data_IF_126536898106
#
_entry.id   IF_126536898106
#
_cell.length_a   1.000
_cell.length_b   1.000
_cell.length_c   1.000
_cell.angle_alpha   90.00
_cell.angle_beta   90.00
_cell.angle_gamma   90.00
#
_symmetry.space_group_name_H-M   'P 1'
#
loop_
_entity.id
_entity.type
_entity.pdbx_description
1 polymer ?
#
# COMPACT_ATOMS: atom_id res chain seq x y z
N UNK A 1 -19.05 11.90 -35.81
CA UNK A 1 -17.72 10.93 -34.90
C UNK A 1 -17.68 10.25 -36.05
N UNK A 2 -16.57 9.97 -36.85
CA UNK A 2 -16.45 8.65 -37.72
C UNK A 2 -15.76 7.33 -37.25
N UNK A 3 -16.81 6.19 -38.33
CA UNK A 3 -16.50 4.89 -37.69
C UNK A 3 -15.04 4.60 -37.31
N UNK A 4 -14.03 5.40 -38.37
CA UNK A 4 -12.59 5.17 -37.81
C UNK A 4 -11.69 5.31 -36.21
N UNK A 5 -12.58 5.65 -34.92
CA UNK A 5 -11.99 6.40 -33.97
C UNK A 5 -12.84 5.10 -33.33
N UNK A 6 -13.32 3.90 -33.59
CA UNK A 6 -13.99 3.02 -32.51
C UNK A 6 -12.61 1.67 -32.63
N UNK A 7 -11.56 1.66 -33.62
CA UNK A 7 -10.48 0.70 -33.78
C UNK A 7 -9.49 0.96 -32.54
N UNK A 8 -9.23 2.04 -32.62
CA UNK A 8 -8.24 1.98 -31.27
C UNK A 8 -8.48 2.16 -29.48
N UNK A 9 -9.90 1.59 -29.32
CA UNK A 9 -10.20 1.63 -27.97
C UNK A 9 -10.66 0.06 -27.90
N UNK A 10 -10.52 -0.68 -28.56
CA UNK A 10 -10.12 -2.50 -28.53
C UNK A 10 -8.57 -2.64 -27.91
N UNK A 11 -8.10 -1.95 -26.57
CA UNK A 11 -7.18 -3.05 -25.94
C UNK A 11 -7.20 -4.53 -25.88
N UNK A 12 -6.48 -5.37 -26.96
CA UNK A 12 -6.65 -6.98 -27.13
C UNK A 12 -6.60 -7.58 -25.54
N UNK A 13 -5.79 -7.36 -24.59
CA UNK A 13 -5.60 -7.85 -23.47
C UNK A 13 -6.71 -7.72 -22.79
N UNK A 14 -6.82 -8.54 -21.95
CA UNK A 14 -7.96 -8.51 -20.69
C UNK A 14 -7.38 -8.16 -20.04
N UNK A 15 -8.74 -7.20 -19.56
CA UNK A 15 -8.41 -6.55 -18.16
C UNK A 15 -7.89 -7.28 -17.17
N UNK A 16 -7.20 -6.96 -16.19
CA UNK A 16 -6.84 -7.22 -15.18
C UNK A 16 -8.27 -7.04 -14.16
N UNK A 17 -8.50 -8.07 -13.22
CA UNK A 17 -9.57 -7.70 -11.94
C UNK A 17 -8.59 -7.37 -10.52
N UNK A 18 -8.97 -6.77 -9.99
CA UNK A 18 -8.62 -5.57 -8.76
C UNK A 18 -7.23 -6.37 -8.23
N UNK A 19 -7.35 -7.84 -8.48
CA UNK A 19 -6.16 -8.70 -7.48
C UNK A 19 -5.31 -8.74 -8.37
N UNK A 20 -5.43 -9.25 -9.82
CA UNK A 20 -4.39 -9.18 -10.88
C UNK A 20 -3.61 -7.71 -11.02
N UNK A 21 -4.17 -6.94 -10.67
CA UNK A 21 -3.87 -5.51 -10.86
C UNK A 21 -2.41 -5.26 -9.77
N UNK A 22 -3.42 -5.55 -8.64
CA UNK A 22 -2.32 -5.74 -7.14
C UNK A 22 -1.05 -6.52 -7.17
N UNK A 23 -1.74 -7.67 -7.68
CA UNK A 23 -0.01 -8.58 -7.95
C UNK A 23 0.97 -8.37 -9.05
N UNK A 24 0.68 -7.53 -10.00
CA UNK A 24 1.18 -7.17 -10.80
C UNK A 24 2.10 -5.93 -9.81
N UNK A 25 1.14 -5.07 -9.48
CA UNK A 25 2.24 -4.26 -8.86
C UNK A 25 3.08 -4.37 -7.87
N UNK A 26 3.12 -5.61 -7.29
CA UNK A 26 3.34 -6.32 -5.84
C UNK A 26 4.53 -6.47 -6.44
N UNK A 27 5.22 -7.08 -7.53
CA UNK A 27 6.36 -7.16 -8.08
C UNK A 27 7.40 -6.28 -8.21
N UNK A 28 7.04 -4.88 -7.90
CA UNK A 28 7.84 -3.85 -8.04
C UNK A 28 8.52 -3.44 -6.47
N UNK A 29 7.55 -3.89 -5.63
CA UNK A 29 8.17 -3.63 -4.42
C UNK A 29 9.41 -4.88 -3.94
N UNK A 30 10.11 -4.00 -3.29
CA UNK A 30 11.74 -4.65 -3.56
C UNK A 30 11.99 -5.08 -1.91
N UNK A 31 12.03 -6.19 -1.48
CA UNK A 31 12.91 -6.12 -0.04
C UNK A 31 13.72 -5.39 0.76
N UNK A 32 13.08 -4.97 2.12
CA UNK A 32 14.03 -3.88 2.86
C UNK A 32 13.07 -2.71 2.43
N UNK A 33 12.50 -2.15 1.48
CA UNK A 33 11.93 -0.80 0.86
C UNK A 33 10.93 -0.35 1.98
N UNK A 34 11.06 1.05 2.68
CA UNK A 34 9.95 1.59 2.67
C UNK A 34 9.08 2.22 1.60
N UNK A 35 7.17 1.65 2.02
CA UNK A 35 6.56 2.03 1.10
C UNK A 35 5.42 3.02 2.03
N UNK A 36 4.52 3.80 0.96
CA UNK A 36 3.21 4.12 1.41
C UNK A 36 2.20 3.74 0.31
N UNK A 37 1.38 2.94 1.50
CA UNK A 37 0.52 2.10 0.48
C UNK A 37 -0.97 3.06 0.44
N UNK A 38 -1.89 2.89 -0.34
CA UNK A 38 -2.79 4.03 -0.73
C UNK A 38 -3.80 2.90 -0.29
N UNK A 39 -5.09 3.18 0.29
CA UNK A 39 -6.30 1.98 0.40
C UNK A 39 -6.55 1.77 -0.90
N UNK A 40 -7.34 0.44 -0.92
CA UNK A 40 -7.77 -0.28 -1.75
C UNK A 40 -7.03 -1.49 -2.86
N UNK A 41 -6.54 -0.62 -4.39
CA UNK A 41 -5.33 -1.99 -4.70
C UNK A 41 -4.09 -1.55 -3.95
N UNK A 42 -3.30 -0.44 -3.96
CA UNK A 42 -2.18 -0.29 -3.65
C UNK A 42 -1.80 -1.29 -2.23
N UNK A 43 -2.86 -0.83 -1.05
CA UNK A 43 -2.65 -1.88 -0.08
C UNK A 43 -2.62 -3.31 -0.20
N UNK A 44 -3.68 -3.69 -0.81
CA UNK A 44 -4.06 -5.03 -1.22
C UNK A 44 -2.56 -5.82 -1.94
N UNK A 45 -1.55 -5.04 -2.47
CA UNK A 45 -0.30 -5.12 -2.83
C UNK A 45 0.75 -6.25 -1.66
N UNK A 46 0.34 -5.74 -0.31
CA UNK A 46 0.64 -6.64 1.02
C UNK A 46 0.57 -7.74 0.49
N UNK A 47 -0.62 -7.99 0.10
CA UNK A 47 -1.39 -9.73 0.36
C UNK A 47 -0.27 -10.88 -0.65
N UNK A 48 -0.02 -9.83 -1.55
CA UNK A 48 0.68 -10.70 -2.85
C UNK A 48 2.63 -10.47 -3.27
N UNK A 49 2.86 -10.09 -1.91
CA UNK A 49 4.49 -10.09 -1.87
C UNK A 49 5.17 -11.56 -2.02
N UNK A 50 6.31 -11.70 -3.03
CA UNK A 50 6.97 -12.49 -2.93
C UNK A 50 7.62 -13.51 -1.65
N UNK A 51 7.74 -14.70 -1.51
CA UNK A 51 8.44 -15.08 -0.25
C UNK A 51 9.52 -14.50 0.30
N UNK A 52 10.20 -13.72 1.77
CA UNK A 52 10.97 -13.46 1.71
C UNK A 52 11.45 -11.75 1.39
N UNK A 53 10.21 -10.95 0.78
CA UNK A 53 10.20 -10.11 0.72
C UNK A 53 9.23 -9.42 2.24
N UNK A 54 10.10 -8.37 2.92
CA UNK A 54 9.59 -7.82 4.17
C UNK A 54 9.95 -6.18 3.63
N UNK A 55 8.44 -5.14 4.22
CA UNK A 55 8.53 -4.21 4.06
C UNK A 55 7.94 -3.31 4.97
N UNK A 56 8.55 -2.08 4.85
CA UNK A 56 8.12 -1.07 6.18
C UNK A 56 7.28 -0.16 5.25
N UNK A 57 6.10 0.31 6.24
CA UNK A 57 5.37 0.84 5.92
C UNK A 57 5.36 2.30 6.44
N UNK A 58 5.23 3.39 5.87
CA UNK A 58 5.25 4.47 6.18
C UNK A 58 3.34 4.96 5.89
N UNK A 59 3.06 5.68 7.01
CA UNK A 59 1.95 6.46 7.02
C UNK A 59 1.59 8.11 7.06
N UNK A 60 1.10 8.55 5.85
CA UNK A 60 1.01 10.28 5.62
C UNK A 60 0.91 10.80 7.25
N UNK A 61 -0.19 10.26 8.24
CA UNK A 61 -0.37 10.99 9.55
C UNK A 61 0.47 10.65 10.30
N UNK A 62 2.15 10.44 9.92
CA UNK A 62 3.59 10.62 11.19
C UNK A 62 3.45 9.29 11.75
N UNK A 63 3.63 8.32 10.92
CA UNK A 63 4.18 7.19 11.22
C UNK A 63 5.05 6.32 10.01
N UNK A 64 6.31 5.98 10.51
CA UNK A 64 7.34 5.15 9.63
C UNK A 64 7.83 3.52 10.31
N UNK A 65 7.50 2.87 9.59
CA UNK A 65 8.27 1.84 10.25
C UNK A 65 7.35 0.31 10.69
N UNK A 66 6.14 0.52 10.53
CA UNK A 66 5.42 -0.91 11.13
C UNK A 66 5.73 -1.51 9.89
N UNK A 67 5.56 -3.10 10.40
CA UNK A 67 5.36 -4.22 9.56
C UNK A 67 4.03 -5.14 9.36
N UNK A 68 3.11 -4.86 10.91
CA UNK A 68 1.81 -5.40 10.51
C UNK A 68 0.64 -4.95 11.17
N UNK A 69 -0.30 -5.35 11.16
CA UNK A 69 -1.47 -4.84 12.09
C UNK A 69 -1.73 -5.51 13.69
N UNK A 70 -2.43 -4.52 13.99
CA UNK A 70 -3.25 -5.32 15.36
C UNK A 70 -3.93 -6.42 15.33
N UNK A 71 -4.03 -7.14 15.71
CA UNK A 71 -5.18 -8.53 15.81
C UNK A 71 -6.76 -7.88 16.35
N UNK A 72 -7.83 -7.73 15.71
CA UNK A 72 -9.01 -7.49 15.21
C UNK A 72 -9.38 -7.13 17.03
N UNK A 73 -9.95 -6.24 17.86
CA UNK A 73 -9.75 -5.65 19.15
C UNK A 73 -9.10 -5.58 20.00
N UNK A 74 -7.70 -5.63 19.10
CA UNK A 74 -6.39 -5.08 20.30
C UNK A 74 -5.63 -3.55 19.31
N UNK A 75 -6.60 -2.65 18.81
CA UNK A 75 -6.09 -2.08 18.04
C UNK A 75 -6.08 -0.51 19.40
N UNK A 76 -4.76 0.00 18.93
CA UNK A 76 -5.26 1.36 19.57
C UNK A 76 -5.42 2.62 18.67
N UNK A 77 -6.32 3.31 19.18
CA UNK A 77 -6.98 4.64 18.70
C UNK A 77 -6.10 5.96 18.52
N UNK A 78 -5.16 5.63 19.23
CA UNK A 78 -4.45 6.74 19.31
C UNK A 78 -3.18 6.32 17.94
N UNK A 79 -3.30 5.06 17.71
CA UNK A 79 -2.33 4.40 16.63
C UNK A 79 -3.07 3.86 15.59
N UNK A 80 -3.55 5.02 14.39
CA UNK A 80 -4.11 4.67 13.40
C UNK A 80 -3.53 4.64 11.97
N UNK A 81 -2.93 4.22 10.91
CA UNK A 81 -2.62 4.10 9.70
C UNK A 81 -3.84 5.16 8.86
N UNK A 82 -2.92 6.12 7.50
CA UNK A 82 -4.42 7.13 6.85
C UNK A 82 -5.63 6.42 6.31
N UNK A 83 -5.40 4.53 6.47
CA UNK A 83 -7.03 4.01 6.05
C UNK A 83 -7.93 3.38 7.01
N UNK A 84 -7.74 3.80 8.14
CA UNK A 84 -8.09 3.82 9.56
C UNK A 84 -7.57 2.40 10.29
N UNK A 85 -6.57 1.70 9.77
CA UNK A 85 -6.07 0.21 10.65
C UNK A 85 -5.17 0.54 11.45
N UNK A 86 -5.12 0.00 12.21
CA UNK A 86 -4.28 -0.34 13.44
C UNK A 86 -2.72 -0.92 13.74
N UNK A 87 -1.68 -0.30 13.52
CA UNK A 87 -0.67 -0.42 12.97
C UNK A 87 -0.28 -1.35 14.32
N UNK A 88 0.86 -2.36 14.38
CA UNK A 88 0.97 -2.93 15.76
C UNK A 88 2.76 -2.77 16.00
N UNK A 89 2.74 -1.77 17.18
CA UNK A 89 4.53 -1.20 17.57
C UNK A 89 4.93 -2.67 17.46
N UNK A 90 6.34 -1.42 16.53
CA UNK A 90 7.69 -2.61 16.73
C UNK A 90 8.69 -1.80 16.68
N UNK A 91 10.00 -2.91 17.39
CA UNK A 91 11.14 -1.83 17.54
C UNK A 91 11.48 -0.94 16.10
N UNK A 92 12.10 0.02 16.18
CA UNK A 92 12.38 0.58 15.12
C UNK A 92 11.47 1.61 14.16
N UNK A 93 9.99 1.63 14.55
CA UNK A 93 9.03 2.45 14.57
C UNK A 93 9.10 3.99 15.22
N UNK A 94 8.59 4.83 13.95
CA UNK A 94 9.14 6.36 14.49
C UNK A 94 7.62 7.17 14.30
N UNK A 95 7.71 8.47 15.01
CA UNK A 95 6.31 8.89 15.20
C UNK A 95 6.72 10.41 14.33
N UNK A 96 6.48 11.40 13.98
CA UNK A 96 6.61 12.67 13.76
C UNK A 96 5.50 13.92 13.17
N UNK A 97 5.66 14.63 13.18
CA UNK A 97 4.38 15.85 12.99
C UNK A 97 4.31 15.52 11.58
N UNK A 98 2.86 16.14 10.71
CA UNK A 98 2.48 15.75 9.48
C UNK A 98 3.42 16.67 8.08
N UNK A 99 4.06 17.91 9.11
CA UNK A 99 4.87 18.45 8.35
C UNK A 99 5.89 17.70 7.68
N UNK A 100 7.29 17.18 9.24
CA UNK A 100 7.63 16.41 8.52
C UNK A 100 7.38 15.43 7.91
N UNK A 101 6.19 14.62 7.88
CA UNK A 101 5.47 13.15 7.36
C UNK A 101 5.37 13.75 5.41
N UNK A 102 5.24 14.84 5.31
CA UNK A 102 5.36 15.10 3.94
C UNK A 102 6.00 15.90 3.01
N UNK A 103 7.48 16.02 4.07
CA UNK A 103 9.02 16.08 3.61
C UNK A 103 9.65 14.76 3.64
N UNK A 104 9.65 14.18 3.89
CA UNK A 104 10.60 12.71 3.55
C UNK A 104 10.14 12.47 2.03
#
# INVERSE_FOLDING_TARGET
MNSSDQVLYNDPAPRLDRAGIAKRAARDLVDGTTVNLGIGIPAMCADFLPHGVELRYHAENGILGFEDLSAPGEGDPNLMDAGGKFPKLVPGMAFFDSVESFNL
#
